data_IF_286390343060
#
_entry.id   IF_286390343060
#
_cell.length_a   1.000
_cell.length_b   1.000
_cell.length_c   1.000
_cell.angle_alpha   90.00
_cell.angle_beta   90.00
_cell.angle_gamma   90.00
#
_symmetry.space_group_name_H-M   'P 1'
#
loop_
_entity.id
_entity.type
_entity.pdbx_description
1 polymer ?
#
# COMPACT_ATOMS: atom_id res chain seq x y z
N UNK A 1 39.19 -52.08 -37.55
CA UNK A 1 38.47 -51.99 -38.14
C UNK A 1 37.66 -50.81 -37.75
N UNK A 2 37.68 -49.45 -38.05
CA UNK A 2 37.33 -48.19 -38.04
C UNK A 2 35.88 -48.36 -38.80
N UNK A 3 34.87 -47.94 -37.98
CA UNK A 3 33.72 -47.55 -37.78
C UNK A 3 33.63 -46.06 -38.34
N UNK A 4 33.54 -45.66 -39.45
CA UNK A 4 33.24 -44.13 -40.06
C UNK A 4 31.96 -43.91 -39.15
N UNK A 5 32.22 -42.56 -39.24
CA UNK A 5 30.63 -42.09 -38.45
C UNK A 5 29.56 -42.01 -39.64
N UNK A 6 28.50 -42.15 -38.95
CA UNK A 6 27.37 -41.81 -40.45
C UNK A 6 27.12 -40.81 -40.28
N UNK A 7 27.14 -40.35 -41.49
CA UNK A 7 27.20 -38.50 -42.42
C UNK A 7 25.07 -38.47 -41.57
N UNK A 8 25.22 -37.19 -40.88
CA UNK A 8 23.53 -36.88 -41.09
C UNK A 8 23.52 -36.03 -42.42
N UNK A 9 22.13 -37.22 -42.59
CA UNK A 9 21.43 -36.76 -43.76
C UNK A 9 20.73 -35.08 -43.41
N UNK A 10 20.10 -34.21 -44.37
CA UNK A 10 19.67 -32.95 -44.31
C UNK A 10 18.04 -33.18 -44.06
N UNK A 11 17.59 -34.25 -43.55
CA UNK A 11 16.30 -34.70 -43.17
C UNK A 11 16.18 -34.77 -41.50
N UNK A 12 17.10 -34.34 -40.85
CA UNK A 12 17.36 -34.24 -39.56
C UNK A 12 16.96 -32.67 -39.17
N UNK A 13 15.92 -32.12 -40.04
CA UNK A 13 15.28 -30.82 -39.15
C UNK A 13 14.51 -30.91 -38.05
N UNK A 14 15.32 -29.81 -37.11
CA UNK A 14 14.63 -29.99 -35.68
C UNK A 14 13.34 -29.86 -36.04
N UNK A 15 12.06 -30.50 -35.35
CA UNK A 15 11.16 -30.68 -35.00
C UNK A 15 10.51 -29.14 -35.46
N UNK A 16 9.74 -28.49 -36.25
CA UNK A 16 8.99 -27.31 -36.34
C UNK A 16 8.36 -26.98 -35.30
N UNK A 17 8.11 -26.31 -34.91
CA UNK A 17 7.18 -25.93 -33.73
C UNK A 17 6.20 -25.27 -34.49
N UNK A 18 4.92 -25.86 -34.93
CA UNK A 18 4.17 -24.80 -35.41
C UNK A 18 2.93 -24.17 -34.54
N UNK A 19 2.82 -24.13 -32.99
CA UNK A 19 2.09 -23.72 -32.72
C UNK A 19 3.62 -22.15 -32.44
N UNK A 20 4.34 -21.88 -32.44
CA UNK A 20 4.85 -20.65 -32.51
C UNK A 20 4.57 -20.12 -34.06
N UNK A 21 4.15 -20.51 -34.93
CA UNK A 21 4.08 -19.93 -35.97
C UNK A 21 2.33 -19.87 -36.75
N UNK A 22 1.53 -20.22 -35.68
CA UNK A 22 0.03 -20.11 -35.60
C UNK A 22 -0.19 -18.54 -35.60
N UNK A 23 -1.28 -17.43 -35.96
CA UNK A 23 -1.46 -15.93 -35.11
C UNK A 23 -2.33 -16.51 -34.05
N UNK A 24 -2.02 -15.04 -33.14
CA UNK A 24 -2.76 -14.92 -31.68
C UNK A 24 -4.26 -16.04 -31.56
N UNK A 25 -5.36 -15.78 -32.87
CA UNK A 25 -6.41 -15.94 -32.64
C UNK A 25 -7.03 -17.36 -32.72
N UNK A 26 -6.03 -17.98 -33.50
CA UNK A 26 -6.08 -19.22 -33.24
C UNK A 26 -5.55 -20.21 -32.63
N UNK A 27 -4.56 -19.70 -32.13
CA UNK A 27 -3.84 -20.24 -30.24
C UNK A 27 -4.84 -19.82 -29.50
N UNK A 28 -5.73 -18.72 -29.25
CA UNK A 28 -6.70 -18.80 -28.18
C UNK A 28 -7.67 -19.67 -28.70
N UNK A 29 -8.45 -19.97 -29.62
CA UNK A 29 -9.20 -21.04 -29.84
C UNK A 29 -8.79 -21.96 -29.50
N UNK A 30 -7.88 -22.73 -29.72
CA UNK A 30 -7.00 -24.37 -29.74
C UNK A 30 -7.00 -23.96 -27.62
N UNK A 31 -6.25 -22.84 -27.21
CA UNK A 31 -6.71 -22.61 -25.69
C UNK A 31 -8.38 -22.89 -25.02
N UNK A 32 -9.15 -21.92 -26.00
CA UNK A 32 -10.44 -22.78 -25.49
C UNK A 32 -10.99 -23.86 -24.93
N UNK A 33 -9.88 -24.66 -26.18
CA UNK A 33 -10.48 -26.18 -26.60
C UNK A 33 -10.21 -26.87 -25.16
N UNK A 34 -9.14 -26.45 -24.21
CA UNK A 34 -8.35 -27.35 -23.61
C UNK A 34 -9.17 -27.54 -22.10
N UNK A 35 -9.63 -28.47 -22.02
CA UNK A 35 -10.73 -28.91 -20.86
C UNK A 35 -9.93 -29.52 -19.69
N UNK A 36 -8.83 -29.74 -19.82
CA UNK A 36 -8.18 -30.40 -18.47
C UNK A 36 -7.04 -29.35 -18.26
N UNK A 37 -7.18 -28.96 -16.67
CA UNK A 37 -6.14 -28.20 -16.20
C UNK A 37 -4.93 -28.50 -16.11
N UNK A 38 -4.26 -29.83 -16.24
CA UNK A 38 -3.68 -30.97 -16.26
C UNK A 38 -2.64 -30.08 -17.83
N UNK A 39 -3.60 -30.05 -18.60
CA UNK A 39 -3.25 -29.77 -20.21
C UNK A 39 -3.45 -28.40 -20.04
N UNK A 40 -3.77 -27.29 -19.70
CA UNK A 40 -3.53 -25.92 -19.33
C UNK A 40 -2.46 -25.64 -18.95
N UNK A 41 -1.78 -26.29 -17.55
CA UNK A 41 -0.31 -26.07 -17.34
C UNK A 41 0.69 -26.85 -18.25
N UNK A 42 0.31 -28.22 -18.94
CA UNK A 42 1.03 -28.84 -19.83
C UNK A 42 1.14 -27.74 -21.06
N UNK A 43 0.13 -27.07 -21.56
CA UNK A 43 0.44 -26.17 -22.59
C UNK A 43 1.12 -24.55 -22.29
N UNK A 44 0.71 -23.89 -20.89
CA UNK A 44 1.90 -23.40 -20.18
C UNK A 44 3.36 -23.66 -20.32
N UNK A 45 3.19 -24.69 -19.98
CA UNK A 45 4.60 -25.28 -19.79
C UNK A 45 5.60 -25.44 -21.39
N UNK A 46 4.81 -26.00 -22.11
CA UNK A 46 5.37 -26.62 -23.40
C UNK A 46 5.49 -25.24 -24.58
N UNK A 47 4.47 -23.59 -24.44
CA UNK A 47 4.94 -22.64 -24.96
C UNK A 47 4.10 -21.63 -23.78
N UNK A 48 5.60 -21.04 -23.15
CA UNK A 48 5.33 -19.68 -22.08
C UNK A 48 4.44 -18.94 -22.64
N UNK A 49 4.42 -18.66 -23.92
CA UNK A 49 3.98 -17.18 -24.71
C UNK A 49 2.51 -17.84 -24.67
N UNK A 50 1.98 -18.65 -25.01
CA UNK A 50 0.78 -18.96 -24.68
C UNK A 50 -0.26 -18.97 -23.01
N UNK A 51 0.47 -19.24 -22.09
CA UNK A 51 0.20 -19.40 -21.29
C UNK A 51 -0.08 -18.24 -20.87
N UNK A 52 0.90 -16.76 -21.33
CA UNK A 52 0.54 -15.57 -20.92
C UNK A 52 -0.38 -14.80 -22.05
N UNK A 53 -0.66 -15.66 -23.15
CA UNK A 53 -1.54 -14.74 -24.10
C UNK A 53 -3.05 -15.52 -23.50
N UNK A 54 -3.38 -16.73 -22.78
CA UNK A 54 -4.47 -17.35 -22.25
C UNK A 54 -4.75 -16.64 -21.23
N UNK A 55 -3.79 -16.24 -20.51
CA UNK A 55 -4.17 -14.72 -19.06
C UNK A 55 -4.61 -13.53 -19.17
N UNK A 56 -4.07 -13.15 -20.75
CA UNK A 56 -4.09 -11.85 -21.04
C UNK A 56 -5.82 -11.21 -21.66
N UNK A 57 -5.95 -12.84 -22.38
CA UNK A 57 -7.05 -12.95 -23.53
C UNK A 57 -8.54 -13.51 -21.99
N UNK A 58 -8.48 -13.24 -20.88
CA UNK A 58 -9.08 -13.77 -19.95
C UNK A 58 -9.64 -14.91 -19.94
N UNK A 59 -9.00 -15.94 -20.12
CA UNK A 59 -9.76 -17.64 -20.65
C UNK A 59 -9.86 -18.07 -18.78
N UNK A 60 -10.83 -18.54 -18.56
CA UNK A 60 -11.22 -18.57 -16.91
C UNK A 60 -10.53 -19.58 -16.78
N UNK A 61 -10.51 -20.86 -16.93
CA UNK A 61 -9.14 -21.94 -17.20
C UNK A 61 -7.75 -21.28 -16.45
N UNK A 62 -7.05 -20.42 -17.33
CA UNK A 62 -6.28 -20.28 -16.96
C UNK A 62 -5.81 -18.64 -15.68
N UNK A 63 -6.69 -18.36 -15.43
CA UNK A 63 -7.04 -17.37 -14.28
C UNK A 63 -6.46 -17.83 -12.90
N UNK A 64 -6.41 -18.67 -12.68
CA UNK A 64 -5.99 -18.85 -11.15
C UNK A 64 -4.64 -19.11 -10.54
N UNK A 65 -4.41 -18.45 -9.80
CA UNK A 65 -2.65 -17.99 -9.22
C UNK A 65 -2.01 -19.54 -8.85
N UNK A 66 -3.05 -20.40 -8.75
CA UNK A 66 -2.00 -22.23 -8.61
C UNK A 66 -1.51 -22.42 -10.46
N UNK A 67 -2.53 -22.05 -10.97
CA UNK A 67 -1.62 -21.83 -12.38
C UNK A 67 -0.20 -21.53 -12.36
N UNK A 68 0.30 -20.15 -11.72
CA UNK A 68 1.26 -20.31 -11.32
C UNK A 68 2.42 -20.75 -10.89
N UNK A 69 1.75 -21.48 -9.58
CA UNK A 69 2.60 -22.38 -8.76
C UNK A 69 2.91 -23.88 -10.08
N UNK A 70 2.42 -24.24 -10.24
CA UNK A 70 2.19 -25.53 -11.43
C UNK A 70 3.20 -25.18 -12.40
N UNK A 71 3.37 -23.67 -12.98
CA UNK A 71 4.50 -23.34 -13.91
C UNK A 71 6.07 -23.42 -13.00
N UNK A 72 6.24 -23.15 -11.66
CA UNK A 72 7.08 -22.78 -10.87
C UNK A 72 7.48 -23.95 -10.41
N UNK A 73 6.88 -25.24 -10.48
CA UNK A 73 8.09 -26.88 -9.89
C UNK A 73 8.04 -27.17 -11.34
N UNK A 74 7.79 -26.49 -12.56
CA UNK A 74 8.55 -27.26 -13.86
C UNK A 74 9.96 -26.10 -14.22
N UNK A 75 10.30 -24.95 -14.14
CA UNK A 75 11.28 -24.40 -13.62
C UNK A 75 12.63 -24.79 -12.60
N UNK A 76 11.74 -25.26 -11.26
CA UNK A 76 13.14 -25.28 -10.34
C UNK A 76 13.63 -27.13 -10.90
N UNK A 77 12.76 -28.03 -10.97
CA UNK A 77 13.53 -29.30 -10.81
C UNK A 77 14.06 -29.49 -12.52
N UNK A 78 14.00 -28.50 -13.72
CA UNK A 78 14.63 -28.72 -14.63
C UNK A 78 16.35 -27.91 -15.05
N UNK A 79 16.45 -26.93 -14.69
CA UNK A 79 17.70 -26.22 -13.88
C UNK A 79 19.20 -26.43 -12.71
N UNK A 80 18.80 -27.11 -12.00
CA UNK A 80 19.47 -27.28 -10.90
C UNK A 80 19.84 -28.57 -10.12
N UNK A 81 20.17 -29.43 -10.98
CA UNK A 81 21.31 -30.19 -10.63
C UNK A 81 22.13 -31.30 -12.20
N UNK A 82 23.29 -30.98 -12.51
CA UNK A 82 23.94 -31.58 -13.06
C UNK A 82 24.03 -33.23 -12.47
N UNK A 83 23.31 -34.08 -12.87
CA UNK A 83 23.37 -35.45 -12.50
C UNK A 83 25.31 -36.16 -12.77
N UNK A 84 26.07 -35.93 -11.40
CA UNK A 84 27.18 -36.43 -10.94
C UNK A 84 27.07 -37.74 -9.87
N UNK A 85 27.24 -38.90 -10.05
CA UNK A 85 27.64 -40.17 -10.06
C UNK A 85 26.08 -41.07 -9.65
N UNK A 86 26.14 -42.48 -10.14
CA UNK A 86 25.16 -43.60 -10.15
C UNK A 86 24.88 -44.30 -9.12
N UNK A 87 25.39 -43.87 -8.17
CA UNK A 87 25.14 -44.59 -6.73
C UNK A 87 24.47 -44.21 -5.79
N UNK A 88 23.49 -43.51 -6.12
CA UNK A 88 21.89 -43.36 -4.92
C UNK A 88 20.88 -42.86 -5.47
N UNK A 89 20.05 -44.05 -5.64
CA UNK A 89 18.82 -44.34 -5.97
C UNK A 89 17.70 -44.83 -5.57
N UNK A 90 17.93 -44.26 -3.92
CA UNK A 90 16.54 -44.80 -3.38
C UNK A 90 15.75 -43.49 -2.61
N UNK A 91 16.08 -42.04 -2.54
CA UNK A 91 15.56 -40.86 -2.13
C UNK A 91 14.18 -40.71 -3.57
N UNK A 92 12.71 -40.70 -2.40
CA UNK A 92 12.06 -40.12 -3.45
C UNK A 92 12.05 -38.68 -3.15
N UNK A 93 11.66 -37.50 -4.31
CA UNK A 93 11.86 -36.55 -4.50
C UNK A 93 10.99 -35.80 -3.53
N UNK A 94 11.64 -34.59 -2.90
CA UNK A 94 10.34 -33.54 -2.57
C UNK A 94 9.51 -32.92 -3.18
N UNK A 95 7.91 -33.41 -2.56
CA UNK A 95 7.20 -32.86 -3.11
C UNK A 95 6.99 -31.42 -3.47
N UNK A 96 6.52 -30.93 -4.58
CA UNK A 96 6.71 -30.03 -5.10
C UNK A 96 6.19 -28.81 -4.68
N UNK A 97 5.18 -29.20 -4.16
CA UNK A 97 4.57 -28.18 -4.06
C UNK A 97 4.59 -28.27 -2.05
N UNK A 98 4.58 -27.08 -1.58
CA UNK A 98 5.14 -26.33 -0.28
C UNK A 98 3.98 -26.23 0.66
N UNK A 99 4.15 -26.37 1.90
CA UNK A 99 2.37 -25.80 2.82
C UNK A 99 2.35 -23.95 2.23
N UNK A 100 3.86 -23.21 2.13
CA UNK A 100 3.90 -22.06 1.88
C UNK A 100 3.50 -21.54 0.51
N UNK A 101 3.49 -22.40 -0.20
CA UNK A 101 2.62 -22.29 -1.51
C UNK A 101 1.35 -22.47 -1.46
N UNK A 102 0.86 -23.57 -1.15
CA UNK A 102 -0.72 -23.63 -1.28
C UNK A 102 -1.16 -22.79 -0.21
N UNK A 103 -1.12 -22.23 1.06
CA UNK A 103 -1.29 -20.94 1.87
C UNK A 103 -1.64 -19.64 0.80
N UNK A 104 -0.23 -19.51 -0.01
CA UNK A 104 -0.42 -18.25 -0.54
C UNK A 104 -1.61 -18.73 -2.17
N UNK A 105 -1.98 -20.08 -2.66
CA UNK A 105 -3.12 -19.63 -3.08
C UNK A 105 -4.35 -19.76 -2.33
N UNK A 106 -4.24 -19.99 -1.48
CA UNK A 106 -5.87 -19.92 -0.33
C UNK A 106 -5.91 -18.88 0.06
N UNK A 107 -4.70 -17.74 0.25
CA UNK A 107 -4.65 -16.42 0.16
C UNK A 107 -5.18 -15.60 -0.88
N UNK A 108 -5.47 -16.13 -2.16
CA UNK A 108 -5.95 -15.54 -4.11
C UNK A 108 -7.07 -15.37 -3.68
N UNK A 109 -7.60 -14.30 -3.74
CA UNK A 109 -9.66 -14.04 -4.25
C UNK A 109 -9.89 -14.52 -5.25
N UNK A 110 -9.02 -14.87 -6.09
CA UNK A 110 -9.70 -15.67 -7.20
C UNK A 110 -9.60 -17.46 -7.35
N UNK A 111 -8.45 -17.50 -5.97
CA UNK A 111 -8.65 -19.25 -6.12
C UNK A 111 -10.16 -20.03 -5.76
N UNK A 112 -10.59 -20.68 -6.18
CA UNK A 112 -11.37 -21.91 -6.44
C UNK A 112 -11.20 -23.58 -5.99
N UNK A 113 -11.79 -23.68 -5.38
CA UNK A 113 -12.29 -25.05 -4.44
C UNK A 113 -11.85 -26.48 -5.94
N UNK A 114 -12.19 -26.01 -7.07
CA UNK A 114 -12.22 -26.64 -8.29
C UNK A 114 -11.18 -27.41 -8.35
N UNK A 115 -9.87 -26.81 -8.17
CA UNK A 115 -8.72 -27.01 -8.50
C UNK A 115 -7.80 -27.96 -7.48
N UNK A 116 -8.79 -28.31 -6.29
CA UNK A 116 -8.64 -29.35 -5.32
C UNK A 116 -7.80 -30.46 -5.79
N UNK A 117 -8.93 -31.30 -6.32
CA UNK A 117 -8.79 -32.95 -6.96
C UNK A 117 -7.33 -32.84 -7.53
N UNK A 118 -6.75 -32.08 -8.09
CA UNK A 118 -5.57 -32.05 -9.24
C UNK A 118 -4.41 -31.06 -8.10
N UNK A 119 -4.47 -30.38 -7.40
CA UNK A 119 -3.36 -30.43 -6.17
C UNK A 119 -2.94 -31.74 -5.69
N UNK A 120 -4.58 -32.40 -5.17
CA UNK A 120 -4.16 -33.42 -4.56
C UNK A 120 -3.72 -35.10 -4.61
N UNK A 121 -3.81 -35.07 -6.36
CA UNK A 121 -2.82 -35.79 -7.13
C UNK A 121 -1.23 -35.40 -7.44
N UNK A 122 -0.80 -34.06 -7.46
CA UNK A 122 0.28 -33.81 -7.51
C UNK A 122 1.43 -33.50 -6.42
N UNK A 123 0.35 -33.05 -5.02
CA UNK A 123 0.83 -33.59 -3.98
C UNK A 123 -0.02 -34.22 -2.58
N UNK A 124 -0.10 -35.82 -3.24
CA UNK A 124 -0.38 -36.76 -1.98
C UNK A 124 -0.19 -36.64 -0.46
N UNK A 125 0.54 -36.04 -0.15
CA UNK A 125 1.22 -36.02 1.07
C UNK A 125 0.67 -34.40 2.08
N UNK A 126 0.00 -33.60 0.64
CA UNK A 126 0.10 -32.01 1.41
C UNK A 126 -1.49 -31.58 0.07
N UNK A 127 -2.28 -31.57 0.67
CA UNK A 127 -3.16 -31.50 -0.11
C UNK A 127 -4.68 -30.57 0.50
N UNK A 128 -5.89 -29.29 -0.12
CA UNK A 128 -6.19 -28.35 -0.11
C UNK A 128 -7.61 -29.46 -0.23
N UNK A 129 -8.91 -29.37 1.10
CA UNK A 129 -9.63 -29.36 0.90
C UNK A 129 -10.75 -28.38 1.15
N UNK A 130 -11.87 -28.33 0.43
CA UNK A 130 -13.03 -27.98 1.03
C UNK A 130 -13.95 -28.33 2.23
N UNK A 131 -14.64 -27.66 3.85
CA UNK A 131 -15.24 -28.38 3.98
C UNK A 131 -16.69 -27.41 4.57
N UNK A 132 -18.13 -27.61 4.02
CA UNK A 132 -18.84 -26.76 4.83
C UNK A 132 -19.04 -27.08 6.09
N UNK A 133 -18.76 -25.52 7.05
CA UNK A 133 -19.47 -25.69 8.17
C UNK A 133 -20.52 -24.69 8.49
N UNK A 134 -21.32 -25.12 9.26
CA UNK A 134 -22.51 -24.32 9.74
C UNK A 134 -23.70 -24.55 9.64
N UNK A 135 -24.69 -24.43 10.23
CA UNK A 135 -26.35 -24.78 9.79
C UNK A 135 -26.94 -23.51 9.22
N UNK A 136 -28.00 -24.27 8.40
CA UNK A 136 -28.70 -23.61 7.57
C UNK A 136 -28.56 -22.75 6.61
N UNK A 137 -28.43 -21.99 6.67
CA UNK A 137 -27.65 -20.42 6.08
C UNK A 137 -26.67 -19.88 5.77
N UNK A 138 -26.59 -20.41 7.30
CA UNK A 138 -25.29 -19.97 8.42
C UNK A 138 -23.68 -20.45 7.44
N UNK A 139 -23.99 -20.91 6.31
CA UNK A 139 -23.00 -21.83 5.97
C UNK A 139 -21.56 -20.99 5.69
N UNK A 140 -20.42 -22.10 5.40
CA UNK A 140 -19.10 -21.06 5.52
C UNK A 140 -18.11 -22.74 4.81
N UNK A 141 -17.44 -22.20 4.02
CA UNK A 141 -16.56 -22.89 3.18
C UNK A 141 -15.51 -22.67 3.82
N UNK A 142 -14.91 -23.82 4.41
CA UNK A 142 -13.62 -23.44 5.20
C UNK A 142 -12.51 -24.37 4.48
N UNK A 143 -11.29 -23.72 3.47
CA UNK A 143 -10.36 -23.69 3.53
C UNK A 143 -9.56 -24.50 4.01
N UNK A 144 -9.06 -26.16 4.03
CA UNK A 144 -7.77 -26.14 5.51
C UNK A 144 -7.06 -27.06 4.18
N UNK A 145 -5.41 -26.87 5.18
CA UNK A 145 -4.48 -27.70 4.33
C UNK A 145 -4.67 -29.21 5.34
N UNK A 146 -4.52 -30.29 4.49
CA UNK A 146 -4.47 -31.72 4.90
C UNK A 146 -3.29 -32.59 4.99
N UNK A 147 -2.74 -32.96 5.51
CA UNK A 147 -1.12 -33.99 5.55
C UNK A 147 -2.40 -35.65 5.75
N UNK A 148 -1.77 -36.02 4.87
CA UNK A 148 -2.63 -37.45 4.78
C UNK A 148 -4.18 -37.28 4.87
N UNK A 149 -4.96 -38.23 5.66
CA UNK A 149 -6.26 -38.73 6.18
C UNK A 149 -6.58 -37.62 7.06
N UNK A 150 -5.53 -36.98 7.48
CA UNK A 150 -6.20 -35.88 8.80
C UNK A 150 -6.26 -34.45 8.50
N UNK A 151 -7.18 -33.83 8.71
CA UNK A 151 -7.86 -32.32 8.73
C UNK A 151 -6.72 -31.75 9.32
N UNK A 152 -6.24 -30.54 8.67
CA UNK A 152 -5.17 -29.95 9.22
C UNK A 152 -5.39 -28.51 9.42
N UNK A 153 -4.73 -27.42 8.96
CA UNK A 153 -5.01 -25.97 9.50
C UNK A 153 -6.35 -25.33 8.36
N UNK A 154 -6.49 -24.65 8.93
CA UNK A 154 -7.76 -23.80 8.57
C UNK A 154 -7.00 -22.66 7.47
N UNK A 155 -7.01 -22.18 6.59
CA UNK A 155 -6.37 -21.61 5.87
C UNK A 155 -6.70 -20.28 5.23
N UNK A 156 -8.14 -20.76 5.13
CA UNK A 156 -9.36 -19.42 4.32
C UNK A 156 -10.90 -20.30 5.21
N UNK A 157 -11.45 -19.06 5.49
CA UNK A 157 -13.18 -19.17 5.77
C UNK A 157 -13.81 -18.36 4.94
N UNK A 158 -14.92 -18.82 3.74
CA UNK A 158 -15.76 -17.73 3.22
C UNK A 158 -17.11 -17.98 3.89
N UNK A 159 -17.83 -16.73 3.77
CA UNK A 159 -19.25 -17.12 4.89
C UNK A 159 -19.93 -17.22 3.02
N UNK A 160 -20.85 -17.91 2.86
CA UNK A 160 -22.02 -17.72 1.56
C UNK A 160 -22.69 -16.83 1.87
N UNK A 161 -23.01 -16.55 3.62
CA UNK A 161 -24.19 -15.74 2.92
C UNK A 161 -24.18 -14.00 3.17
N UNK A 162 -22.83 -13.91 3.78
CA UNK A 162 -22.52 -12.69 3.64
C UNK A 162 -21.22 -12.21 2.58
N UNK A 163 -20.69 -13.33 1.94
CA UNK A 163 -19.40 -12.83 1.34
C UNK A 163 -17.73 -12.86 1.47
N UNK A 164 -18.16 -12.21 3.34
CA UNK A 164 -17.04 -11.82 3.54
C UNK A 164 -16.14 -13.23 3.50
N UNK A 165 -14.56 -13.21 3.83
CA UNK A 165 -13.38 -14.15 3.52
C UNK A 165 -12.79 -13.48 4.45
N UNK A 166 -12.08 -14.80 5.85
CA UNK A 166 -11.38 -14.64 6.82
C UNK A 166 -10.18 -15.41 5.99
N UNK A 167 -8.91 -14.91 6.40
CA UNK A 167 -7.75 -15.99 5.68
C UNK A 167 -6.98 -16.17 7.26
N UNK A 168 -6.38 -17.49 7.49
CA UNK A 168 -5.88 -17.73 8.61
C UNK A 168 -4.38 -18.60 8.77
N UNK A 169 -3.54 -17.79 9.75
CA UNK A 169 -2.12 -18.61 9.71
C UNK A 169 -1.72 -19.62 10.82
N UNK A 170 -0.92 -20.14 10.54
CA UNK A 170 -0.28 -21.17 11.91
C UNK A 170 -0.81 -22.53 11.51
N UNK A 171 -0.17 -23.30 12.75
CA UNK A 171 -0.65 -25.19 12.61
C UNK A 171 -2.11 -25.28 12.50
N UNK A 172 -2.40 -26.41 13.04
CA UNK A 172 -3.42 -26.92 13.26
C UNK A 172 -3.82 -26.78 14.98
N UNK A 173 -4.78 -25.97 15.22
CA UNK A 173 -4.91 -25.98 16.72
C UNK A 173 -4.46 -24.19 17.04
N UNK A 174 -3.84 -23.63 16.70
CA UNK A 174 -3.13 -22.09 16.69
C UNK A 174 -3.59 -21.58 15.44
N UNK A 175 -4.36 -21.77 14.93
CA UNK A 175 -4.54 -20.44 13.42
C UNK A 175 -5.42 -19.89 14.22
N UNK A 176 -4.42 -18.71 13.41
CA UNK A 176 -4.95 -16.85 14.07
C UNK A 176 -5.39 -16.66 12.84
N UNK A 177 -5.89 -14.98 13.04
CA UNK A 177 -6.59 -14.56 11.79
C UNK A 177 -5.20 -12.84 11.29
N UNK A 178 -5.09 -13.20 9.90
CA UNK A 178 -4.20 -12.33 9.57
C UNK A 178 -4.44 -11.18 8.86
N UNK A 179 -6.36 -11.56 8.24
CA UNK A 179 -6.72 -10.82 7.15
C UNK A 179 -8.37 -11.13 6.84
N UNK A 180 -9.03 -9.83 6.94
CA UNK A 180 -10.51 -10.35 6.57
C UNK A 180 -11.05 -9.23 5.14
N UNK A 181 -11.78 -9.79 4.38
CA UNK A 181 -11.96 -9.29 3.00
C UNK A 181 -13.38 -9.20 3.64
N UNK A 182 -13.84 -7.85 3.43
CA UNK A 182 -15.50 -7.56 4.05
C UNK A 182 -16.33 -7.26 2.71
N UNK A 183 -17.25 -7.63 2.83
CA UNK A 183 -18.15 -7.51 1.23
C UNK A 183 -18.38 -6.29 1.18
N UNK A 184 -17.92 -5.31 1.37
CA UNK A 184 -18.11 -3.93 1.14
C UNK A 184 -16.44 -3.13 0.23
N UNK A 185 -15.99 -4.31 0.28
CA UNK A 185 -14.09 -4.23 -0.59
C UNK A 185 -13.46 -4.03 0.71
N UNK A 186 -13.88 -3.84 1.77
CA UNK A 186 -12.59 -3.39 2.84
C UNK A 186 -12.36 -4.32 3.34
N UNK A 187 -10.76 -4.32 3.34
CA UNK A 187 -9.50 -5.57 4.01
C UNK A 187 -8.93 -5.21 5.13
N UNK A 188 -9.09 -5.88 5.96
CA UNK A 188 -8.90 -5.73 7.75
C UNK A 188 -7.51 -6.42 7.47
N UNK A 189 -6.92 -6.56 8.40
CA UNK A 189 -5.38 -7.03 8.77
C UNK A 189 -4.75 -7.06 10.17
N UNK A 190 -4.60 -8.07 10.25
CA UNK A 190 -4.60 -8.86 11.86
C UNK A 190 -2.73 -9.04 12.23
N UNK A 191 -2.54 -9.01 13.40
CA UNK A 191 -1.56 -9.31 14.07
C UNK A 191 -1.55 -10.01 15.22
N UNK A 192 -0.78 -11.17 15.95
CA UNK A 192 -0.65 -11.20 17.17
C UNK A 192 -0.54 -12.78 17.17
N UNK A 193 -0.90 -13.58 18.57
CA UNK A 193 -0.67 -14.78 18.56
C UNK A 193 -2.59 -15.72 18.42
N UNK A 194 -2.25 -16.61 17.96
CA UNK A 194 -4.19 -16.78 18.22
C UNK A 194 -5.10 -16.30 19.40
N UNK A 195 -6.21 -16.03 18.96
CA UNK A 195 -6.89 -15.73 20.14
C UNK A 195 -6.64 -14.43 20.55
N UNK A 196 -5.56 -13.64 20.29
CA UNK A 196 -5.12 -11.94 20.92
C UNK A 196 -4.90 -11.64 19.47
N UNK A 197 -5.12 -11.79 18.46
CA UNK A 197 -5.09 -11.08 17.47
C UNK A 197 -5.47 -9.40 17.74
N UNK A 198 -4.80 -8.01 17.17
CA UNK A 198 -5.15 -7.03 17.20
C UNK A 198 -5.13 -6.54 15.84
N UNK A 199 -5.80 -5.78 15.61
CA UNK A 199 -5.98 -4.87 13.86
C UNK A 199 -4.79 -4.05 13.87
N UNK A 200 -3.94 -4.01 12.77
CA UNK A 200 -2.50 -3.46 12.33
C UNK A 200 -3.03 -2.52 11.24
N UNK A 201 -4.34 -2.67 10.07
CA UNK A 201 -4.16 -2.20 9.27
C UNK A 201 -5.38 -2.27 8.42
N UNK A 202 -6.15 -1.40 8.03
CA UNK A 202 -7.62 -1.65 7.53
C UNK A 202 -7.60 -0.29 5.88
N UNK A 203 -7.65 -1.20 4.77
CA UNK A 203 -7.96 -0.71 3.60
C UNK A 203 -9.12 -0.71 2.98
N UNK A 204 -9.69 0.93 2.88
CA UNK A 204 -10.98 1.02 2.42
C UNK A 204 -11.07 0.46 0.98
N UNK A 205 -12.35 0.41 0.30
CA UNK A 205 -12.77 0.37 -0.69
C UNK A 205 -12.15 1.41 -2.09
N UNK A 206 -12.22 2.84 -1.04
CA UNK A 206 -12.02 3.92 -1.76
C UNK A 206 -10.25 4.31 -2.04
N UNK A 207 -9.44 3.10 -1.15
CA UNK A 207 -7.87 3.27 -1.34
C UNK A 207 -7.30 3.40 -0.35
N UNK A 208 -8.31 4.08 0.50
CA UNK A 208 -7.77 4.86 1.72
C UNK A 208 -7.15 3.58 2.80
N UNK A 209 -5.94 3.70 3.36
CA UNK A 209 -5.07 3.08 4.18
C UNK A 209 -5.20 3.64 5.47
N UNK A 210 -5.90 2.73 6.60
CA UNK A 210 -5.56 2.99 8.03
C UNK A 210 -5.13 2.24 8.98
N UNK A 211 -3.84 2.96 9.06
CA UNK A 211 -2.86 2.20 10.21
C UNK A 211 -3.44 2.48 11.49
N UNK A 212 -3.70 1.00 12.72
CA UNK A 212 -3.79 1.13 13.74
C UNK A 212 -2.32 0.84 14.92
N UNK A 213 -2.14 1.27 16.05
CA UNK A 213 -1.84 0.56 17.56
C UNK A 213 -2.30 0.10 18.06
N UNK A 214 -1.35 -0.88 19.78
CA UNK A 214 -2.05 -1.36 20.75
C UNK A 214 -2.36 -2.31 21.12
N UNK A 215 -2.81 -2.76 21.94
CA UNK A 215 -3.11 -4.06 22.35
C UNK A 215 -4.56 -4.74 21.93
N UNK A 216 -4.77 -5.85 21.57
CA UNK A 216 -5.99 -6.32 21.12
C UNK A 216 -7.53 -5.69 22.26
N UNK A 217 -8.42 -4.98 21.49
CA UNK A 217 -9.37 -4.54 22.24
C UNK A 217 -8.86 -2.81 22.35
N UNK A 218 -7.66 -2.68 22.39
CA UNK A 218 -7.14 -1.48 22.51
C UNK A 218 -6.34 -0.49 21.39
N UNK A 219 -6.90 -0.82 20.24
CA UNK A 219 -6.55 -0.61 19.38
C UNK A 219 -6.85 0.83 18.87
N UNK A 220 -5.66 1.45 18.65
CA UNK A 220 -6.00 3.22 18.41
C UNK A 220 -5.87 3.61 16.83
N UNK A 221 -6.36 4.68 16.33
CA UNK A 221 -5.91 5.25 14.67
C UNK A 221 -4.50 5.90 15.05
N UNK A 222 -3.55 5.41 14.18
CA UNK A 222 -2.00 6.15 14.13
C UNK A 222 -1.63 7.20 13.01
N UNK A 223 -2.54 6.67 12.30
CA UNK A 223 -2.09 7.34 10.55
C UNK A 223 -3.46 6.93 9.64
N UNK A 224 -3.36 7.82 8.47
CA UNK A 224 -4.21 7.56 7.31
C UNK A 224 -3.73 7.92 6.19
N UNK A 225 -3.54 6.73 4.87
CA UNK A 225 -3.01 6.77 3.74
C UNK A 225 -4.26 7.33 2.91
N UNK A 226 -3.98 8.81 2.07
CA UNK A 226 -4.94 9.13 1.34
C UNK A 226 -4.23 9.14 0.27
N UNK A 227 -4.85 8.87 -1.34
CA UNK A 227 -4.03 9.14 -2.41
C UNK A 227 -3.26 10.49 -2.70
N UNK A 228 -3.88 11.74 -2.13
CA UNK A 228 -3.32 13.43 -2.11
C UNK A 228 -2.46 13.23 -0.73
N UNK A 229 -2.89 12.72 0.73
CA UNK A 229 -2.08 13.42 1.88
C UNK A 229 -2.22 12.28 3.13
N UNK A 230 -1.06 11.83 4.00
CA UNK A 230 -1.26 11.50 5.12
C UNK A 230 -1.35 12.13 6.30
N UNK A 231 -2.39 11.44 7.27
CA UNK A 231 -2.86 12.37 8.52
C UNK A 231 -2.32 11.60 9.38
N UNK A 232 -1.66 11.93 9.98
CA UNK A 232 -1.14 11.28 11.49
C UNK A 232 -1.90 11.48 12.67
N UNK A 233 -2.24 10.48 13.50
CA UNK A 233 -3.47 10.61 14.94
C UNK A 233 -2.55 10.62 16.07
N UNK A 234 -2.85 11.06 17.01
CA UNK A 234 -2.07 10.47 18.73
C UNK A 234 -3.74 10.40 19.68
N UNK A 235 -3.37 9.97 20.63
CA UNK A 235 -4.42 9.88 21.42
C UNK A 235 -4.70 8.51 22.24
N UNK A 236 -5.71 7.73 22.68
CA UNK A 236 -5.89 6.89 23.61
C UNK A 236 -6.83 6.15 22.56
N UNK A 237 -7.49 5.09 22.54
CA UNK A 237 -8.54 4.56 21.68
C UNK A 237 -9.88 5.40 22.24
N UNK A 238 -10.41 5.63 20.57
CA UNK A 238 -11.59 6.62 21.21
C UNK A 238 -11.66 7.89 21.82
N UNK A 239 -10.21 8.30 21.67
CA UNK A 239 -9.79 9.50 22.20
C UNK A 239 -8.59 10.40 20.89
N UNK A 240 -8.55 9.53 19.46
CA UNK A 240 -7.45 9.57 18.57
C UNK A 240 -8.11 11.43 18.34
N UNK A 241 -6.79 12.32 18.23
CA UNK A 241 -6.89 13.70 17.68
C UNK A 241 -6.09 13.43 16.56
N UNK A 242 -5.79 14.47 15.71
CA UNK A 242 -5.53 14.97 14.36
C UNK A 242 -4.27 15.41 15.08
N UNK A 243 -3.00 15.02 14.31
CA UNK A 243 -1.66 16.45 14.85
C UNK A 243 -0.71 16.78 13.74
N UNK A 244 -0.86 15.85 12.84
CA UNK A 244 -0.23 16.21 11.43
C UNK A 244 -0.99 16.06 10.03
N UNK A 245 -0.73 16.51 9.02
CA UNK A 245 -0.80 16.18 7.59
C UNK A 245 -0.08 16.78 6.76
N UNK A 246 0.60 15.47 5.96
CA UNK A 246 1.55 15.68 5.09
C UNK A 246 0.65 15.73 4.07
N UNK A 247 1.30 16.88 3.09
CA UNK A 247 0.26 16.96 1.60
C UNK A 247 1.45 17.17 0.57
N UNK A 248 1.80 17.24 -1.01
CA UNK A 248 2.65 16.85 -1.84
C UNK A 248 3.07 18.59 -1.43
N UNK A 249 2.72 19.27 -1.22
CA UNK A 249 3.57 20.92 -1.38
C UNK A 249 3.30 21.37 0.00
N UNK A 250 2.73 20.73 1.17
CA UNK A 250 2.92 21.34 2.58
C UNK A 250 2.60 20.40 3.43
N UNK A 251 2.73 20.49 4.86
CA UNK A 251 2.64 20.38 6.34
C UNK A 251 2.07 20.94 7.06
N UNK A 252 0.81 20.30 7.25
CA UNK A 252 0.12 21.08 8.27
C UNK A 252 0.29 20.56 10.01
N UNK A 253 0.67 21.16 10.78
CA UNK A 253 0.30 20.59 12.14
C UNK A 253 -0.78 21.25 13.65
N UNK A 254 -1.50 20.00 14.01
CA UNK A 254 -2.46 20.31 14.84
C UNK A 254 -2.46 20.25 16.33
N UNK A 255 -3.45 20.94 16.87
CA UNK A 255 -3.71 21.25 18.59
C UNK A 255 -4.43 21.20 18.85
N UNK A 256 -4.79 20.41 20.16
CA UNK A 256 -6.41 20.25 20.40
C UNK A 256 -6.88 19.46 21.02
N UNK A 257 -8.37 19.10 21.30
CA UNK A 257 -8.32 17.72 21.89
C UNK A 257 -8.88 17.04 20.63
N UNK A 258 -9.68 15.66 20.61
CA UNK A 258 -10.23 15.23 19.55
C UNK A 258 -11.63 16.43 19.30
N UNK A 259 -11.78 15.96 18.14
CA UNK A 259 -12.91 16.97 17.32
C UNK A 259 -12.48 18.28 17.77
N UNK A 260 -11.71 19.45 18.66
CA UNK A 260 -11.61 20.67 18.46
C UNK A 260 -9.77 21.16 18.01
N UNK A 261 -9.24 20.17 17.41
CA UNK A 261 -8.59 20.16 16.39
C UNK A 261 -8.09 21.38 15.74
N UNK A 262 -7.16 22.47 16.13
CA UNK A 262 -6.82 23.66 15.54
C UNK A 262 -5.40 23.67 14.70
N UNK A 263 -5.02 24.38 13.60
CA UNK A 263 -4.13 24.63 12.79
C UNK A 263 -3.23 25.54 13.65
N UNK A 264 -2.09 24.98 14.29
CA UNK A 264 -1.09 25.79 14.88
C UNK A 264 0.33 26.22 13.61
N UNK A 265 0.31 25.47 12.63
CA UNK A 265 1.77 25.53 11.68
C UNK A 265 1.89 24.74 10.48
N UNK A 266 1.88 25.48 9.78
CA UNK A 266 1.99 24.95 7.86
C UNK A 266 3.62 25.33 7.90
N UNK A 267 4.08 24.13 7.10
CA UNK A 267 5.24 24.20 6.32
C UNK A 267 4.59 24.44 4.68
N UNK A 268 5.12 24.89 4.09
CA UNK A 268 4.95 25.23 2.84
C UNK A 268 6.57 24.88 2.12
N UNK A 269 7.26 25.30 0.64
CA UNK A 269 8.06 24.98 0.21
C UNK A 269 8.71 26.71 0.41
N UNK A 270 8.23 27.76 0.77
CA UNK A 270 8.55 29.14 0.32
C UNK A 270 8.33 29.29 1.75
N UNK A 271 8.24 29.05 3.19
CA UNK A 271 8.27 29.34 4.37
C UNK A 271 7.24 28.53 5.18
N UNK A 272 7.50 29.07 6.91
CA UNK A 272 6.03 28.08 7.94
C UNK A 272 5.88 29.21 8.31
N UNK A 273 3.99 29.13 8.13
CA UNK A 273 3.29 29.87 8.75
C UNK A 273 2.91 29.77 10.45
N UNK A 274 2.80 30.30 10.75
CA UNK A 274 2.37 30.01 12.53
C UNK A 274 0.94 30.71 12.91
N UNK A 275 0.57 29.88 13.37
CA UNK A 275 -1.37 30.07 13.48
C UNK A 275 -1.74 30.26 14.72
N UNK A 276 -2.64 31.11 14.99
CA UNK A 276 -3.15 31.03 16.74
C UNK A 276 -4.86 31.28 16.25
N UNK A 277 -5.62 30.82 17.77
CA UNK A 277 -7.36 31.22 17.46
C UNK A 277 -7.86 29.59 18.20
N UNK A 278 -9.47 29.46 17.66
CA UNK A 278 -10.26 28.97 18.40
C UNK A 278 -9.91 28.02 16.92
N UNK A 279 -10.40 26.41 17.26
CA UNK A 279 -10.98 25.22 15.90
C UNK A 279 -11.92 26.48 15.08
N UNK A 280 -11.67 26.31 14.20
CA UNK A 280 -12.10 27.32 13.08
C UNK A 280 -11.96 28.51 13.09
N UNK A 281 -11.20 29.04 13.83
CA UNK A 281 -11.53 30.37 13.71
C UNK A 281 -9.55 30.73 13.83
N UNK A 282 -8.78 30.18 13.15
CA UNK A 282 -7.23 30.03 13.48
C UNK A 282 -6.63 31.41 12.48
N UNK A 283 -5.82 32.02 12.86
CA UNK A 283 -5.29 33.26 11.90
C UNK A 283 -4.08 32.92 11.69
N UNK A 284 -3.41 33.63 11.02
CA UNK A 284 -2.22 33.85 10.59
C UNK A 284 -1.37 34.94 11.52
N UNK A 285 -0.72 34.46 12.07
CA UNK A 285 -0.03 35.42 13.35
C UNK A 285 1.91 35.40 13.12
N UNK A 286 2.36 35.12 12.20
CA UNK A 286 3.70 35.03 11.64
C UNK A 286 3.92 34.19 10.38
N UNK A 287 4.87 34.56 9.41
CA UNK A 287 5.25 33.68 8.26
C UNK A 287 6.97 34.04 8.37
N UNK A 288 7.50 33.13 8.55
CA UNK A 288 9.07 33.01 8.57
C UNK A 288 9.18 32.27 6.75
N UNK A 289 10.05 33.25 6.20
CA UNK A 289 10.70 32.85 4.66
C UNK A 289 11.66 32.21 4.60
N UNK A 290 11.99 31.54 3.50
CA UNK A 290 12.26 30.69 3.16
C UNK A 290 14.19 31.45 2.92
N UNK A 291 14.09 32.82 2.92
CA UNK A 291 15.46 33.38 2.74
C UNK A 291 15.64 34.19 4.64
N UNK A 292 14.81 33.60 5.45
CA UNK A 292 15.52 34.45 6.56
C UNK A 292 14.34 35.41 7.19
N UNK A 293 13.31 36.25 6.21
CA UNK A 293 12.65 37.70 6.59
C UNK A 293 11.66 36.56 7.22
N UNK A 294 10.91 37.45 8.52
CA UNK A 294 9.72 37.09 8.99
C UNK A 294 8.72 38.32 9.27
N UNK A 295 7.61 37.89 8.26
CA UNK A 295 6.27 38.50 8.63
C UNK A 295 5.70 37.84 9.91
N UNK A 296 5.00 39.19 10.43
CA UNK A 296 3.91 39.37 11.40
C UNK A 296 2.46 40.46 11.37
N UNK A 297 1.41 39.74 11.64
CA UNK A 297 0.24 39.41 11.35
C UNK A 297 -0.38 39.64 12.22
N UNK A 298 -1.54 40.90 12.64
CA UNK A 298 -2.89 40.55 13.04
C UNK A 298 -3.93 40.78 12.57
N UNK A 299 -5.32 40.49 13.38
CA UNK A 299 -6.70 40.69 12.32
C UNK A 299 -7.42 39.51 13.29
N UNK A 300 -8.77 39.59 12.70
CA UNK A 300 -9.29 38.25 12.53
C UNK A 300 -8.80 37.01 11.33
N UNK A 301 -9.50 35.77 11.32
CA UNK A 301 -9.87 34.63 10.77
C UNK A 301 -10.38 35.31 9.31
N UNK A 302 -9.36 34.83 8.04
CA UNK A 302 -9.63 35.55 6.53
C UNK A 302 -9.15 36.93 7.02
N UNK A 303 -8.80 37.65 7.37
CA UNK A 303 -8.67 39.23 7.23
C UNK A 303 -7.17 39.89 7.95
N UNK A 304 -6.05 38.66 8.00
CA UNK A 304 -5.15 39.14 8.93
C UNK A 304 -4.11 40.41 7.93
N UNK A 305 -3.67 41.41 8.42
CA UNK A 305 -2.90 42.55 8.52
C UNK A 305 -1.48 42.27 8.90
N UNK A 306 -0.72 43.02 7.80
CA UNK A 306 0.76 42.99 8.10
C UNK A 306 0.84 44.12 8.76
N UNK A 307 1.70 43.63 10.16
CA UNK A 307 2.13 45.19 11.28
C UNK A 307 3.60 44.55 11.80
N UNK A 308 4.24 43.60 11.20
CA UNK A 308 6.06 44.04 11.39
C UNK A 308 6.58 43.40 9.84
N UNK A 309 7.52 43.53 9.53
CA UNK A 309 8.36 42.64 8.61
C UNK A 309 10.03 42.89 9.69
N UNK A 310 10.94 41.63 9.23
CA UNK A 310 11.91 42.10 9.72
C UNK A 310 12.88 40.86 8.57
N UNK A 311 13.46 41.72 8.34
CA UNK A 311 14.66 41.14 7.55
C UNK A 311 16.28 41.70 6.97
N UNK A 312 17.48 40.38 7.81
CA UNK A 312 18.82 40.73 7.59
C UNK A 312 19.06 42.11 8.73
N UNK A 313 18.22 41.53 10.02
CA UNK A 313 18.19 42.72 10.87
C UNK A 313 17.51 44.11 10.94
N UNK A 314 16.59 44.51 9.30
CA UNK A 314 15.71 45.25 9.46
C UNK A 314 14.41 45.43 9.96
N UNK A 315 13.53 45.89 10.40
CA UNK A 315 12.30 45.80 11.18
C UNK A 315 11.52 47.14 10.41
N UNK A 316 11.21 46.64 9.85
CA UNK A 316 9.37 47.53 8.85
C UNK A 316 8.75 47.61 9.91
N UNK A 317 8.00 48.75 10.70
CA UNK A 317 6.50 48.36 11.12
C UNK A 317 5.25 49.31 9.99
N UNK A 318 4.36 48.17 10.07
CA UNK A 318 3.48 48.51 9.09
C UNK A 318 2.02 48.97 9.65
N UNK A 319 1.15 50.10 9.16
CA UNK A 319 -0.11 50.24 10.25
C UNK A 319 -0.78 50.37 8.70
N UNK A 320 -2.47 49.75 9.07
CA UNK A 320 -3.69 49.66 8.03
C UNK A 320 -4.38 48.83 8.43
N UNK A 321 -5.62 49.03 7.05
CA UNK A 321 -6.53 47.68 7.06
C UNK A 321 -5.72 46.53 6.15
N UNK A 322 -6.15 45.11 5.90
CA UNK A 322 -6.46 44.37 5.00
C UNK A 322 -5.67 44.55 3.67
N UNK A 323 -4.79 44.63 3.52
CA UNK A 323 -4.11 44.70 1.83
C UNK A 323 -3.96 46.98 1.72
N UNK A 324 -4.20 47.47 2.48
CA UNK A 324 -3.75 48.82 2.94
C UNK A 324 -2.45 49.43 3.45
N UNK A 325 -2.35 48.09 4.02
CA UNK A 325 -1.03 48.87 5.36
C UNK A 325 0.42 49.23 4.51
N UNK A 326 0.52 50.00 5.26
CA UNK A 326 1.33 51.44 4.79
C UNK A 326 2.48 50.95 5.84
N UNK A 327 4.00 51.45 5.15
CA UNK A 327 5.11 51.59 6.08
C UNK A 327 5.39 52.74 7.20
N UNK A 328 5.00 53.17 8.31
CA UNK A 328 5.05 54.05 9.37
C UNK A 328 6.21 53.71 9.91
N UNK A 329 7.12 52.67 9.92
CA UNK A 329 8.71 52.98 10.80
C UNK A 329 9.50 51.82 10.54
N UNK A 330 11.01 52.39 10.07
CA UNK A 330 11.84 51.54 9.44
C UNK A 330 13.05 51.49 10.49
N UNK A 331 13.51 50.58 11.75
CA UNK A 331 14.51 50.51 11.85
C UNK A 331 15.33 49.48 10.84
N UNK A 332 16.74 49.88 10.85
CA UNK A 332 17.87 49.57 9.78
C UNK A 332 19.06 48.92 10.86
N UNK A 333 19.43 47.41 10.66
CA UNK A 333 20.05 46.97 11.16
C UNK A 333 21.72 48.17 11.60
N UNK A 334 21.96 48.85 11.07
CA UNK A 334 23.13 50.57 11.77
C UNK A 334 23.01 51.25 12.91
N UNK A 335 21.56 50.92 13.46
CA UNK A 335 20.58 51.79 14.37
C UNK A 335 20.02 52.91 13.99
N UNK A 336 19.74 53.12 12.74
CA UNK A 336 19.38 54.30 12.04
C UNK A 336 17.68 53.79 11.89
N UNK A 337 16.58 54.84 12.45
CA UNK A 337 15.41 54.96 12.42
C UNK A 337 14.67 55.72 11.58
N UNK A 338 13.98 55.22 10.69
CA UNK A 338 13.10 56.16 9.53
C UNK A 338 11.19 56.34 10.38
N UNK A 339 11.03 57.42 10.01
CA UNK A 339 9.55 57.05 10.23
C UNK A 339 8.82 57.65 9.01
N UNK A 340 7.73 57.06 8.76
CA UNK A 340 7.61 57.51 6.88
C UNK A 340 5.64 57.80 7.49
N UNK A 341 5.53 58.57 6.60
CA UNK A 341 3.80 58.96 6.37
C UNK A 341 3.73 59.22 4.58
N UNK A 342 2.14 58.88 4.21
CA UNK A 342 1.40 58.73 3.48
C UNK A 342 0.85 57.44 2.74
N UNK A 343 -0.28 57.81 1.72
CA UNK A 343 -0.66 56.46 1.96
C UNK A 343 0.26 54.99 1.00
N UNK A 344 -0.87 54.25 0.84
CA UNK A 344 0.38 52.45 0.82
C UNK A 344 1.23 52.48 -1.36
N UNK A 345 2.39 52.51 -0.64
CA UNK A 345 3.18 52.82 -1.73
C UNK A 345 4.03 53.98 -2.11
N UNK A 346 3.19 55.18 -1.36
CA UNK A 346 3.29 56.47 -1.68
C UNK A 346 3.97 57.21 -0.45
N UNK A 347 4.61 55.98 0.38
CA UNK A 347 5.48 57.18 2.06
C UNK A 347 6.08 57.89 1.61
N UNK A 348 6.47 58.51 2.30
CA UNK A 348 7.54 59.63 2.21
C UNK A 348 8.15 59.64 3.78
N UNK A 349 9.96 59.24 3.73
CA UNK A 349 10.09 59.23 4.98
C UNK A 349 10.00 60.80 5.67
N UNK A 350 9.53 61.30 6.85
CA UNK A 350 9.95 62.49 7.04
C UNK A 350 10.21 62.94 8.60
N UNK A 351 10.68 62.30 9.06
CA UNK A 351 11.86 61.88 10.18
C UNK A 351 12.96 60.71 10.40
N UNK A 352 14.03 60.96 10.77
CA UNK A 352 15.16 60.18 10.88
C UNK A 352 15.80 60.27 12.25
N UNK A 353 16.49 59.26 12.86
CA UNK A 353 16.84 59.23 13.86
C UNK A 353 17.86 58.53 13.92
N UNK A 354 19.10 59.16 13.85
CA UNK A 354 20.58 58.35 13.98
C UNK A 354 21.14 57.99 15.20
N UNK A 355 21.62 56.61 15.10
CA UNK A 355 22.23 55.94 16.34
C UNK A 355 22.97 56.64 17.32
N UNK A 356 23.13 57.76 17.23
CA UNK A 356 23.46 58.64 18.35
C UNK A 356 22.29 59.61 19.19
N UNK A 357 21.23 59.64 18.35
CA UNK A 357 20.22 60.09 18.75
C UNK A 357 19.92 61.19 17.67
N UNK A 358 20.32 61.94 16.98
CA UNK A 358 20.32 62.71 16.24
C UNK A 358 19.18 62.96 15.37
N UNK A 359 18.27 64.02 15.15
CA UNK A 359 17.14 63.86 13.98
C UNK A 359 17.27 64.67 12.92
#
# INVERSE_FOLDING_TARGET
MSRSPRARTDDDAPPTDWLAELPHELLLHILEGVDDFSDCAAFSLASPRLGRLALRSDLPRFKDPLFAVAMRLQLAQRVAAPRRSPRLAAAIPPSPLTESILRKYAADRRASADYFPWLARVSPALCLSTELGGPGDNRIDIWRLKRGEESGAALRLRSLRYGSVVHCEGEQGAERLVRAECPDGTVEHFEGERDVERMVRKVRADGAVVHFEGERGAERKVRTDMPDAVVHFEGERGAERKVRTDMPDAVVHFEGERGAERQVRMVLADGVGHYEGEQGAERLVCHEFADGSVSYYEGEQGAPRLVRVVNAGNVGHYEGERGAERLVRSEFAVGVVGHYEGEQGSERMVRVVHADGSV
#
